data_IF_133094314365
#
_entry.id   IF_133094314365
#
_cell.length_a   1.000
_cell.length_b   1.000
_cell.length_c   1.000
_cell.angle_alpha   90.00
_cell.angle_beta   90.00
_cell.angle_gamma   90.00
#
_symmetry.space_group_name_H-M   'P 1'
#
loop_
_entity.id
_entity.type
_entity.pdbx_description
1 polymer ?
#
# COMPACT_ATOMS: atom_id res chain seq x y z
N UNK A 1 -16.12 -1.57 5.65
CA UNK A 1 -16.85 -1.63 4.46
C UNK A 1 -16.15 -2.39 3.98
N UNK A 2 -15.22 -3.89 3.47
CA UNK A 2 -14.55 -4.20 2.37
C UNK A 2 -15.15 -6.24 2.21
N UNK A 3 -16.06 -6.61 3.59
CA UNK A 3 -16.90 -7.46 3.45
C UNK A 3 -17.61 -7.34 2.18
N UNK A 4 -18.46 -6.28 2.05
CA UNK A 4 -19.48 -5.97 0.99
C UNK A 4 -18.45 -6.01 -0.40
N UNK A 5 -17.45 -5.79 -0.31
CA UNK A 5 -16.63 -5.47 -1.48
C UNK A 5 -16.44 -7.13 -2.31
N UNK A 6 -15.58 -8.28 -1.02
CA UNK A 6 -15.81 -9.68 -1.34
C UNK A 6 -17.32 -9.86 -1.84
N UNK A 7 -18.27 -9.57 -1.51
CA UNK A 7 -19.54 -9.92 -1.71
C UNK A 7 -20.43 -9.74 -3.47
N UNK A 8 -19.20 -8.31 -3.55
CA UNK A 8 -19.16 -7.91 -5.17
C UNK A 8 -18.32 -8.35 -5.87
N UNK A 9 -17.88 -9.65 -5.95
CA UNK A 9 -16.57 -10.06 -6.91
C UNK A 9 -15.54 -8.84 -7.28
N UNK A 10 -14.86 -8.50 -6.22
CA UNK A 10 -13.49 -8.31 -5.96
C UNK A 10 -12.67 -9.40 -5.77
N UNK A 11 -12.05 -10.33 -6.69
CA UNK A 11 -11.71 -11.16 -6.61
C UNK A 11 -9.71 -11.09 -6.39
N UNK A 12 -9.56 -11.65 -5.60
CA UNK A 12 -7.83 -11.46 -4.92
C UNK A 12 -6.74 -11.37 -6.19
N UNK A 13 -7.47 -12.10 -7.18
CA UNK A 13 -6.59 -11.91 -9.03
C UNK A 13 -6.49 -10.70 -9.41
N UNK A 14 -7.10 -10.16 -9.37
CA UNK A 14 -7.73 -8.93 -10.21
C UNK A 14 -7.01 -7.55 -9.34
N UNK A 15 -7.14 -7.70 -7.83
CA UNK A 15 -6.16 -7.21 -7.04
C UNK A 15 -4.26 -7.18 -7.43
N UNK A 16 -4.20 -8.56 -7.15
CA UNK A 16 -2.84 -8.46 -7.79
C UNK A 16 -2.37 -8.02 -8.96
N UNK A 17 -2.83 -8.51 -9.79
CA UNK A 17 -2.87 -7.76 -11.34
C UNK A 17 -3.03 -6.25 -11.46
N UNK A 18 -3.34 -5.16 -10.11
CA UNK A 18 -3.31 -3.85 -10.43
C UNK A 18 -2.41 -3.36 -9.53
N UNK A 19 -1.27 -4.13 -8.78
CA UNK A 19 -0.49 -3.87 -8.15
C UNK A 19 1.30 -4.07 -9.23
N UNK A 20 1.82 -3.40 -9.05
CA UNK A 20 3.15 -2.86 -9.49
C UNK A 20 4.48 -3.34 -8.78
N UNK A 21 3.96 -4.17 -7.48
CA UNK A 21 4.87 -4.69 -6.83
C UNK A 21 4.42 -6.75 -6.90
N UNK A 22 5.27 -7.42 -5.67
CA UNK A 22 5.08 -8.65 -5.53
C UNK A 22 3.69 -8.85 -4.55
N UNK A 23 2.89 -9.42 -5.53
CA UNK A 23 1.93 -9.60 -4.70
C UNK A 23 1.09 -11.29 -4.57
N UNK A 24 0.51 -11.71 -4.06
CA UNK A 24 -0.19 -13.59 -4.20
C UNK A 24 -1.74 -13.34 -3.69
N UNK A 25 -2.34 -13.49 -4.95
CA UNK A 25 -4.06 -13.81 -4.08
C UNK A 25 -4.08 -14.92 -3.87
N UNK A 26 -3.60 -15.02 -2.25
CA UNK A 26 -3.63 -16.21 -1.27
C UNK A 26 -3.08 -15.51 0.06
N UNK A 27 -3.03 -16.73 0.75
CA UNK A 27 -2.34 -16.77 2.22
C UNK A 27 -0.74 -17.64 1.90
N UNK A 28 -0.31 -16.16 2.18
CA UNK A 28 1.42 -16.61 2.18
C UNK A 28 2.13 -16.69 3.66
N UNK A 29 2.29 -17.78 4.23
CA UNK A 29 3.15 -17.72 5.25
C UNK A 29 4.49 -17.77 4.87
N UNK A 30 5.59 -16.14 4.53
CA UNK A 30 6.34 -16.06 4.79
C UNK A 30 6.59 -14.72 5.46
N UNK A 31 7.93 -14.25 5.91
CA UNK A 31 8.58 -13.51 6.60
C UNK A 31 8.16 -12.22 5.67
N UNK A 32 8.64 -12.36 4.33
CA UNK A 32 8.63 -11.36 3.73
C UNK A 32 7.22 -10.57 2.98
N UNK A 33 6.31 -12.01 3.19
CA UNK A 33 4.66 -11.18 2.71
C UNK A 33 3.90 -11.05 4.19
N UNK A 34 3.25 -10.27 4.13
CA UNK A 34 2.20 -9.58 4.60
C UNK A 34 0.77 -10.10 3.96
N UNK A 35 -0.09 -10.96 4.73
CA UNK A 35 -1.26 -11.44 3.90
C UNK A 35 -2.56 -10.36 4.89
N UNK A 36 -3.27 -9.64 4.08
CA UNK A 36 -4.65 -8.65 3.84
C UNK A 36 -5.73 -9.71 4.36
N UNK A 37 -6.33 -10.26 5.30
CA UNK A 37 -7.57 -11.06 5.12
C UNK A 37 -8.97 -10.55 4.41
N UNK A 38 -8.78 -9.26 4.77
CA UNK A 38 -10.34 -8.30 4.13
C UNK A 38 -9.97 -8.41 2.32
N UNK A 39 -8.90 -8.24 2.17
CA UNK A 39 -8.73 -8.21 0.61
C UNK A 39 -8.41 -9.43 -0.08
N UNK A 40 -8.51 -11.05 0.97
CA UNK A 40 -7.52 -11.93 0.15
C UNK A 40 -6.11 -12.02 -0.14
N UNK A 41 -5.45 -11.62 -0.33
CA UNK A 41 -4.23 -11.44 -1.31
C UNK A 41 -2.62 -11.34 -0.27
N UNK A 42 -2.32 -11.30 0.15
CA UNK A 42 -0.62 -11.36 0.88
C UNK A 42 0.59 -10.17 -0.32
N UNK A 43 0.93 -9.57 0.40
CA UNK A 43 1.76 -8.36 -0.61
C UNK A 43 2.94 -8.37 0.13
N UNK A 44 3.77 -8.35 -0.63
CA UNK A 44 5.83 -8.52 0.18
C UNK A 44 5.93 -7.34 0.72
N UNK A 45 6.83 -6.79 1.35
CA UNK A 45 7.06 -5.61 2.06
C UNK A 45 8.07 -5.15 1.14
N UNK A 46 7.95 -3.53 0.91
CA UNK A 46 8.66 -2.95 0.13
C UNK A 46 8.93 -1.39 1.11
N UNK A 47 10.31 -1.19 0.55
CA UNK A 47 10.66 -0.02 1.13
C UNK A 47 9.89 1.10 1.62
N UNK A 48 9.82 2.13 1.99
CA UNK A 48 8.51 3.26 2.37
C UNK A 48 8.47 4.19 0.95
N UNK A 49 9.79 4.51 0.41
CA UNK A 49 9.96 5.44 -0.92
C UNK A 49 8.90 4.13 -2.13
N UNK A 50 9.22 3.21 -2.26
CA UNK A 50 8.80 2.49 -3.35
C UNK A 50 7.31 2.54 -3.00
N UNK A 51 6.53 1.99 -1.60
CA UNK A 51 5.27 1.91 -1.33
C UNK A 51 4.60 2.63 -1.42
N UNK A 52 5.28 4.20 -1.70
CA UNK A 52 4.70 5.83 -1.73
C UNK A 52 5.03 5.54 -3.34
N UNK A 53 5.58 4.99 -4.08
CA UNK A 53 5.61 5.20 -5.86
C UNK A 53 4.59 4.47 -6.01
N UNK A 54 4.08 3.58 -5.44
CA UNK A 54 3.01 2.67 -5.96
C UNK A 54 1.79 2.79 -5.55
N UNK A 55 1.70 3.40 -4.23
CA UNK A 55 0.80 4.49 -3.49
C UNK A 55 -0.17 5.49 -4.92
N UNK A 56 0.99 6.50 -5.01
CA UNK A 56 0.92 7.13 -5.77
C UNK A 56 0.49 6.92 -7.49
N UNK A 57 0.98 5.78 -7.82
CA UNK A 57 0.60 5.38 -9.15
C UNK A 57 -0.81 5.05 -9.46
N UNK A 58 -1.52 4.24 -8.10
CA UNK A 58 -2.28 3.92 -8.16
C UNK A 58 -3.94 5.15 -7.94
N UNK A 59 -3.49 5.53 -7.20
CA UNK A 59 -4.34 6.96 -6.59
C UNK A 59 -4.43 7.52 -7.94
N UNK A 60 -3.39 8.09 -8.54
CA UNK A 60 -3.90 8.72 -9.95
C UNK A 60 -4.50 8.01 -11.00
N UNK A 61 -4.48 6.68 -11.53
CA UNK A 61 -4.63 5.96 -11.94
C UNK A 61 -6.40 5.48 -12.04
N UNK A 62 -6.83 5.59 -10.44
CA UNK A 62 -8.25 5.15 -9.91
C UNK A 62 -8.83 6.58 -9.90
N UNK A 63 -7.75 8.22 -9.55
CA UNK A 63 -8.16 9.14 -9.64
C UNK A 63 -9.05 9.48 -8.15
N UNK A 64 -7.99 9.13 -7.24
CA UNK A 64 -8.48 8.96 -5.99
C UNK A 64 -7.13 9.85 -5.48
N UNK A 65 -8.19 11.06 -4.44
CA UNK A 65 -6.61 11.74 -3.72
C UNK A 65 -6.38 10.80 -2.40
N UNK A 66 -5.61 10.80 -2.47
CA UNK A 66 -4.59 10.46 -1.18
C UNK A 66 -3.80 10.98 -0.39
N UNK A 67 -3.71 11.04 0.96
CA UNK A 67 -2.29 12.16 1.61
C UNK A 67 -2.20 10.87 2.76
N UNK A 68 -0.72 10.73 2.64
CA UNK A 68 -0.15 10.16 3.81
C UNK A 68 0.76 11.07 4.52
N UNK A 69 0.26 11.14 6.18
CA UNK A 69 1.29 11.76 7.04
C UNK A 69 2.21 10.73 7.25
N UNK A 70 3.48 11.20 7.95
CA UNK A 70 4.30 10.03 8.08
C UNK A 70 5.44 11.04 8.96
N UNK A 71 6.09 10.09 10.16
CA UNK A 71 7.64 10.96 10.99
C UNK A 71 8.75 10.38 11.18
N UNK A 72 9.19 11.21 10.98
CA UNK A 72 10.44 10.57 11.01
C UNK A 72 11.12 9.88 12.65
N UNK A 73 11.36 9.01 12.84
CA UNK A 73 11.93 8.23 13.94
C UNK A 73 12.85 9.01 14.95
N UNK A 74 12.62 9.59 16.04
CA UNK A 74 13.62 10.39 16.92
C UNK A 74 15.02 9.76 16.79
N UNK A 75 16.02 9.73 16.02
CA UNK A 75 17.17 9.34 15.81
C UNK A 75 18.63 10.27 15.09
N UNK A 76 19.87 9.81 15.46
CA UNK A 76 20.64 10.85 14.73
C UNK A 76 21.08 10.42 13.09
N UNK A 77 20.60 9.45 13.02
CA UNK A 77 20.76 8.60 11.30
C UNK A 77 19.46 9.36 10.50
N UNK A 78 18.28 9.91 11.43
CA UNK A 78 17.05 10.00 10.36
C UNK A 78 17.62 11.50 10.04
N UNK A 79 16.98 11.12 8.08
CA UNK A 79 17.06 12.79 7.28
C UNK A 79 16.66 13.83 8.57
N UNK A 80 15.55 14.02 9.25
CA UNK A 80 14.17 15.04 9.56
C UNK A 80 14.07 14.44 10.85
N UNK A 81 14.92 14.39 12.15
CA UNK A 81 14.39 13.48 13.18
C UNK A 81 13.51 14.06 13.86
N UNK A 82 12.25 13.51 14.36
CA UNK A 82 11.30 14.14 15.12
C UNK A 82 10.17 14.68 14.52
N UNK A 83 10.40 15.01 13.27
CA UNK A 83 9.67 15.76 12.48
C UNK A 83 8.17 14.78 11.37
N UNK A 84 7.26 15.54 11.43
CA UNK A 84 6.19 15.05 10.59
C UNK A 84 6.54 15.50 8.75
N UNK A 85 6.21 14.85 7.90
CA UNK A 85 6.30 14.77 6.42
C UNK A 85 4.40 14.45 6.08
N UNK A 86 4.44 15.18 4.77
CA UNK A 86 3.05 14.64 4.56
C UNK A 86 3.20 14.80 2.86
N UNK A 87 3.02 13.48 2.48
CA UNK A 87 2.73 13.31 1.04
C UNK A 87 1.33 13.36 0.73
N UNK A 88 1.47 14.30 -1.36
CA UNK A 88 0.32 13.94 -1.57
C UNK A 88 -0.04 13.20 -2.97
N UNK A 89 -0.88 12.41 -3.07
CA UNK A 89 -0.84 12.13 -4.62
C UNK A 89 -2.23 12.99 -5.12
N UNK A 90 -2.31 13.94 -6.03
CA UNK A 90 -3.74 15.08 -6.14
C UNK A 90 -3.48 14.42 -7.44
N UNK A 91 -5.24 14.83 -8.02
CA UNK A 91 -5.61 14.25 -9.67
C UNK A 91 -4.81 15.35 -10.43
N UNK A 92 -4.26 14.87 -10.98
CA UNK A 92 -3.87 16.41 -12.14
C UNK A 92 -4.26 15.95 -13.17
#
# INVERSE_FOLDING_TARGET
MIAQLKSKGLDGDKLVRELGIPAKAAKVDDEEFKYHPDLGISVQGQSGSDAWKEVDRLAKKWRIPVTVEFWWRQNPKAQHPGRTGVLKSAVV
#
